data_IF_659545231426
#
_entry.id   IF_659545231426
#
_cell.length_a   1.000
_cell.length_b   1.000
_cell.length_c   1.000
_cell.angle_alpha   90.00
_cell.angle_beta   90.00
_cell.angle_gamma   90.00
#
_symmetry.space_group_name_H-M   'P 1'
#
loop_
_entity.id
_entity.type
_entity.pdbx_description
1 polymer ?
#
# COMPACT_ATOMS: atom_id res chain seq x y z
N UNK A 1 4.51 4.16 24.19
CA UNK A 1 4.85 3.34 22.90
C UNK A 1 5.47 4.54 21.82
N UNK A 2 6.29 3.89 21.45
CA UNK A 2 6.81 4.54 20.72
C UNK A 2 7.25 4.29 19.32
N UNK A 3 6.82 2.94 18.94
CA UNK A 3 6.89 2.79 17.73
C UNK A 3 4.83 2.12 16.98
N UNK A 4 5.01 2.54 16.08
CA UNK A 4 3.72 1.73 15.34
C UNK A 4 4.17 0.40 14.32
N UNK A 5 3.44 -0.39 14.88
CA UNK A 5 3.78 -1.89 13.50
C UNK A 5 2.67 -1.45 12.83
N UNK A 6 2.88 -1.01 11.20
CA UNK A 6 1.72 -1.83 10.49
C UNK A 6 1.88 -3.02 9.58
N UNK A 7 0.69 -3.98 9.90
CA UNK A 7 0.61 -5.44 9.29
C UNK A 7 -0.35 -4.85 7.82
N UNK A 8 0.16 -5.84 6.84
CA UNK A 8 -0.93 -5.89 5.92
C UNK A 8 -0.33 -7.30 5.37
N UNK A 9 -1.84 -8.39 5.21
CA UNK A 9 -1.85 -9.77 4.89
C UNK A 9 -1.73 -9.52 3.37
N UNK A 10 -2.09 -9.07 2.94
CA UNK A 10 -2.33 -9.27 1.19
C UNK A 10 -2.16 -8.20 0.49
N UNK A 11 -1.58 -7.24 -0.49
CA UNK A 11 -2.09 -6.79 -1.99
C UNK A 11 -2.12 -6.86 -3.27
N UNK A 12 -3.23 -6.81 -3.44
CA UNK A 12 -3.69 -7.45 -5.06
C UNK A 12 -3.73 -6.23 -5.84
N UNK A 13 -3.32 -6.15 -7.26
CA UNK A 13 -3.53 -5.75 -7.83
C UNK A 13 -4.06 -6.40 -9.24
N UNK A 14 -5.30 -5.85 -9.81
CA UNK A 14 -5.62 -6.09 -10.94
C UNK A 14 -6.23 -4.94 -12.66
N UNK A 15 -5.30 -5.48 -13.48
CA UNK A 15 -5.32 -4.60 -14.47
C UNK A 15 -6.99 -4.01 -14.92
N UNK A 16 -7.74 -4.84 -14.56
CA UNK A 16 -9.60 -4.45 -14.36
C UNK A 16 -9.62 -4.03 -13.35
N UNK A 17 -10.81 -3.26 -13.66
CA UNK A 17 -11.82 -2.83 -11.96
C UNK A 17 -12.93 -3.91 -12.33
N UNK A 18 -13.72 -4.61 -11.22
CA UNK A 18 -14.86 -5.23 -11.13
C UNK A 18 -16.34 -4.28 -11.18
N UNK A 19 -16.10 -3.36 -10.64
CA UNK A 19 -16.65 -2.29 -10.70
C UNK A 19 -16.17 -0.93 -11.20
N UNK A 20 -16.26 -0.42 -12.27
CA UNK A 20 -15.33 0.59 -13.07
C UNK A 20 -15.80 1.51 -12.91
N UNK A 21 -15.10 2.96 -12.53
CA UNK A 21 -15.72 4.32 -12.30
C UNK A 21 -16.25 5.01 -13.38
N UNK A 22 -17.38 5.68 -13.38
CA UNK A 22 -17.66 6.64 -14.46
C UNK A 22 -16.79 7.65 -14.96
N UNK A 23 -16.70 7.53 -16.27
CA UNK A 23 -15.75 8.98 -16.95
C UNK A 23 -16.13 10.14 -17.31
N UNK A 24 -16.00 11.10 -16.79
CA UNK A 24 -16.38 12.70 -17.60
C UNK A 24 -15.36 13.09 -18.03
N UNK A 25 -15.56 12.97 -19.28
CA UNK A 25 -14.71 13.27 -20.73
C UNK A 25 -15.46 14.90 -20.46
N UNK A 26 -13.99 15.64 -20.77
CA UNK A 26 -13.86 17.15 -21.31
C UNK A 26 -14.23 16.89 -23.05
N UNK A 27 -13.51 16.10 -24.27
CA UNK A 27 -13.56 16.54 -24.60
C UNK A 27 -15.13 15.38 -25.00
N UNK A 28 -16.28 15.32 -25.44
CA UNK A 28 -17.41 13.88 -24.57
C UNK A 28 -17.61 13.38 -26.52
N UNK A 29 -17.37 14.49 -27.74
CA UNK A 29 -17.50 13.68 -29.07
C UNK A 29 -16.46 12.61 -29.32
N UNK A 30 -15.40 12.51 -29.01
CA UNK A 30 -14.45 11.96 -29.46
C UNK A 30 -14.20 10.28 -28.32
N UNK A 31 -14.49 10.99 -27.32
CA UNK A 31 -14.86 9.89 -26.13
C UNK A 31 -16.14 9.06 -26.58
N UNK A 32 -17.03 9.45 -26.80
CA UNK A 32 -17.98 8.89 -27.15
C UNK A 32 -17.76 8.30 -28.78
N UNK A 33 -17.11 8.39 -29.36
CA UNK A 33 -17.13 7.66 -30.36
C UNK A 33 -15.89 6.95 -30.68
N UNK A 34 -14.84 6.80 -29.44
CA UNK A 34 -14.34 5.86 -28.91
C UNK A 34 -14.69 4.60 -28.79
N UNK A 35 -15.38 5.08 -27.44
CA UNK A 35 -16.49 4.03 -27.02
C UNK A 35 -16.97 3.21 -27.87
N UNK A 36 -17.76 4.21 -28.74
CA UNK A 36 -18.47 3.19 -30.18
C UNK A 36 -18.11 2.36 -30.92
N UNK A 37 -16.52 2.69 -31.19
CA UNK A 37 -15.70 2.15 -31.95
C UNK A 37 -15.56 0.72 -30.92
N UNK A 38 -15.59 0.12 -29.47
CA UNK A 38 -15.14 -0.87 -29.00
C UNK A 38 -13.88 -1.29 -28.92
N UNK A 39 -12.95 -0.38 -29.29
CA UNK A 39 -11.21 -0.34 -29.16
C UNK A 39 -10.79 0.44 -27.87
N UNK A 40 -11.70 0.60 -26.62
CA UNK A 40 -11.21 1.68 -25.62
C UNK A 40 -10.62 0.46 -24.60
N UNK A 41 -10.89 -0.25 -24.99
CA UNK A 41 -10.69 -1.93 -23.72
C UNK A 41 -9.04 -2.61 -24.54
N UNK A 42 -8.62 -2.07 -25.87
CA UNK A 42 -7.40 -3.09 -26.29
C UNK A 42 -5.98 -1.95 -25.96
N UNK A 43 -5.36 -2.67 -25.35
CA UNK A 43 -4.21 -2.46 -24.54
C UNK A 43 -3.24 -1.74 -26.18
N UNK A 44 -3.09 -0.44 -25.62
CA UNK A 44 -2.45 0.18 -27.03
C UNK A 44 -3.47 1.08 -28.01
N UNK A 45 -4.50 0.41 -27.67
CA UNK A 45 -5.82 1.59 -28.60
C UNK A 45 -5.44 3.38 -28.01
N UNK A 46 -5.71 4.06 -29.36
CA UNK A 46 -5.26 5.20 -29.30
C UNK A 46 -6.52 6.33 -27.96
N UNK A 47 -6.99 5.81 -27.84
CA UNK A 47 -7.93 6.27 -26.33
C UNK A 47 -8.39 5.30 -25.72
N UNK A 48 -7.25 4.84 -24.56
CA UNK A 48 -7.68 3.51 -23.92
C UNK A 48 -7.89 4.02 -22.77
N UNK A 49 -9.31 3.01 -22.40
CA UNK A 49 -9.66 3.39 -21.06
C UNK A 49 -9.22 2.28 -20.38
N UNK A 50 -7.90 2.45 -19.39
CA UNK A 50 -7.64 1.79 -18.69
C UNK A 50 -8.08 2.15 -16.95
N UNK A 51 -8.50 0.75 -16.57
CA UNK A 51 -9.17 1.32 -14.99
C UNK A 51 -8.38 0.11 -14.02
N UNK A 52 -7.81 0.48 -12.53
CA UNK A 52 -7.12 -0.54 -11.99
C UNK A 52 -7.81 -0.68 -10.85
N UNK A 53 -7.90 -1.99 -10.34
CA UNK A 53 -8.38 -1.96 -8.69
C UNK A 53 -7.39 -2.59 -7.96
N UNK A 54 -7.19 -2.37 -6.73
CA UNK A 54 -6.28 -2.84 -5.48
C UNK A 54 -7.08 -3.41 -4.50
N UNK A 55 -6.52 -4.43 -4.16
CA UNK A 55 -7.36 -4.53 -2.85
C UNK A 55 -6.02 -5.49 -2.04
N UNK A 56 -6.42 -4.50 -0.90
CA UNK A 56 -5.46 -4.45 0.81
C UNK A 56 -6.24 -5.07 1.36
N UNK A 57 -5.76 -6.12 1.97
CA UNK A 57 -6.05 -7.13 3.24
C UNK A 57 -5.44 -7.46 4.25
N UNK A 58 -6.43 -7.13 5.74
CA UNK A 58 -5.81 -7.30 6.92
C UNK A 58 -5.15 -6.38 7.07
N UNK A 59 -5.36 -5.33 6.82
CA UNK A 59 -4.60 -3.85 7.44
C UNK A 59 -5.08 -3.89 8.65
N UNK A 60 -3.77 -3.68 9.50
CA UNK A 60 -4.37 -3.49 11.49
C UNK A 60 -2.71 -2.92 11.27
N UNK A 61 -3.12 -2.00 12.76
CA UNK A 61 -2.23 -0.76 13.18
C UNK A 61 -2.15 -1.00 14.82
N UNK A 62 -0.74 -1.46 14.94
CA UNK A 62 -0.50 -1.55 16.54
C UNK A 62 0.84 -0.98 17.09
N UNK A 63 0.77 -0.38 18.40
CA UNK A 63 1.82 0.10 19.26
C UNK A 63 2.58 -0.53 19.95
N UNK A 64 3.87 -0.48 19.90
CA UNK A 64 4.71 -1.43 20.91
C UNK A 64 6.01 -0.25 21.70
N UNK A 65 6.94 -0.57 22.16
CA UNK A 65 8.17 -0.21 22.54
C UNK A 65 9.09 -0.41 21.92
N UNK A 66 9.80 -0.05 20.94
CA UNK A 66 10.92 0.01 20.06
C UNK A 66 11.78 -1.24 20.35
N UNK A 67 12.46 -0.88 21.99
CA UNK A 67 13.63 -1.06 22.82
C UNK A 67 13.38 -2.61 23.24
N UNK A 68 12.21 -3.07 23.36
CA UNK A 68 11.75 -4.43 23.62
C UNK A 68 11.90 -5.40 21.81
N UNK A 69 11.52 -4.65 20.98
CA UNK A 69 11.72 -5.53 19.71
C UNK A 69 12.96 -5.68 19.54
N UNK A 70 13.74 -4.80 19.45
CA UNK A 70 15.44 -4.45 19.77
C UNK A 70 15.80 -5.86 20.23
N UNK A 71 15.36 -5.80 21.24
CA UNK A 71 16.19 -6.77 22.76
C UNK A 71 15.62 -7.84 22.27
N UNK A 72 14.47 -8.39 22.32
CA UNK A 72 14.21 -9.53 20.81
C UNK A 72 14.96 -9.74 19.67
N UNK A 73 15.05 -9.31 18.97
CA UNK A 73 15.74 -9.28 17.70
C UNK A 73 17.20 -9.43 18.19
N UNK A 74 17.94 -9.05 18.78
CA UNK A 74 19.45 -8.95 19.70
C UNK A 74 20.01 -10.51 19.98
N UNK A 75 18.53 -11.02 20.94
CA UNK A 75 18.23 -12.17 21.86
C UNK A 75 18.22 -13.36 20.72
N UNK A 76 17.31 -13.32 19.31
CA UNK A 76 17.37 -14.19 18.58
C UNK A 76 18.58 -14.32 17.44
N UNK A 77 18.97 -12.92 17.52
CA UNK A 77 20.72 -13.43 16.52
C UNK A 77 21.61 -13.85 17.56
N UNK A 78 21.38 -14.08 18.76
CA UNK A 78 22.43 -14.76 19.46
C UNK A 78 22.35 -16.33 19.85
N UNK A 79 20.86 -16.61 20.15
CA UNK A 79 20.14 -17.81 20.03
C UNK A 79 20.57 -18.93 18.48
N UNK A 80 20.14 -18.12 16.87
CA UNK A 80 20.71 -18.60 16.16
C UNK A 80 22.95 -18.48 15.61
N UNK A 81 23.22 -17.80 16.14
CA UNK A 81 24.49 -18.37 16.79
C UNK A 81 24.82 -19.60 16.74
N UNK A 82 25.06 -20.96 16.12
CA UNK A 82 25.87 -22.04 15.89
C UNK A 82 26.74 -22.08 16.86
N UNK A 83 26.99 -22.34 18.13
CA UNK A 83 28.22 -22.52 19.15
C UNK A 83 29.06 -23.65 18.01
N UNK A 84 29.89 -23.14 17.12
CA UNK A 84 30.69 -24.13 16.48
C UNK A 84 30.42 -25.67 15.59
N UNK A 85 29.79 -25.40 14.70
CA UNK A 85 30.12 -26.47 13.66
C UNK A 85 29.85 -25.86 12.43
N UNK A 86 30.94 -26.67 11.89
CA UNK A 86 31.35 -26.35 10.25
C UNK A 86 29.80 -26.44 8.94
N UNK A 87 28.75 -27.35 9.71
CA UNK A 87 28.06 -27.76 8.87
C UNK A 87 26.70 -27.70 9.86
N UNK A 88 25.92 -27.18 8.88
CA UNK A 88 24.20 -26.67 9.07
C UNK A 88 23.57 -27.62 8.46
N UNK A 89 22.90 -28.21 9.53
CA UNK A 89 21.69 -29.23 8.92
C UNK A 89 20.36 -28.77 9.14
N UNK A 90 19.58 -28.05 8.05
CA UNK A 90 18.36 -27.52 8.21
C UNK A 90 17.32 -28.21 9.21
N UNK A 91 17.21 -29.75 9.05
CA UNK A 91 15.98 -30.52 9.96
C UNK A 91 16.95 -30.28 11.32
N UNK A 92 18.26 -30.51 11.99
CA UNK A 92 18.47 -30.65 13.28
C UNK A 92 18.13 -28.90 13.63
N UNK A 93 18.17 -27.31 12.88
CA UNK A 93 17.53 -26.48 13.73
C UNK A 93 16.24 -26.50 13.63
N UNK A 94 15.40 -27.42 12.56
CA UNK A 94 14.13 -27.10 13.13
C UNK A 94 13.52 -27.69 14.32
N UNK A 95 14.08 -29.38 14.31
CA UNK A 95 14.25 -30.18 15.57
C UNK A 95 14.72 -29.24 17.04
N UNK A 96 15.58 -28.24 16.80
CA UNK A 96 16.59 -27.60 17.95
C UNK A 96 15.41 -26.42 18.66
N UNK A 97 14.80 -25.97 17.25
CA UNK A 97 13.88 -23.97 17.59
C UNK A 97 12.36 -25.12 18.12
N UNK A 98 11.99 -26.30 17.66
CA UNK A 98 11.44 -26.74 18.65
C UNK A 98 10.81 -27.62 20.01
N UNK A 99 12.65 -27.33 20.57
CA UNK A 99 12.74 -27.56 21.70
C UNK A 99 13.16 -26.51 22.93
N UNK A 100 13.47 -25.14 22.05
CA UNK A 100 13.43 -24.24 23.12
C UNK A 100 12.30 -24.17 23.35
N UNK A 101 12.15 -23.98 24.51
CA UNK A 101 10.55 -23.76 25.40
C UNK A 101 9.84 -22.73 25.16
N UNK A 102 8.44 -22.66 25.09
CA UNK A 102 7.88 -21.25 24.90
C UNK A 102 7.79 -20.48 25.97
N UNK A 103 8.43 -20.70 27.31
CA UNK A 103 8.65 -19.33 28.30
C UNK A 103 9.89 -19.09 28.28
N UNK A 104 10.73 -19.40 27.16
CA UNK A 104 11.59 -18.16 27.01
C UNK A 104 11.73 -16.82 26.19
N UNK A 105 10.75 -17.03 25.55
CA UNK A 105 10.85 -15.93 24.78
C UNK A 105 9.83 -14.66 25.36
N UNK A 106 10.58 -13.44 25.57
CA UNK A 106 9.88 -12.40 26.11
C UNK A 106 8.98 -11.50 25.35
N UNK A 107 7.05 -12.30 24.72
CA UNK A 107 6.90 -11.60 24.27
C UNK A 107 6.53 -10.31 24.16
N UNK A 108 7.20 -10.06 22.43
CA UNK A 108 6.86 -8.18 22.33
C UNK A 108 5.39 -7.97 23.02
N UNK A 109 5.21 -6.95 23.27
CA UNK A 109 3.61 -7.06 23.79
C UNK A 109 3.44 -6.02 22.74
N UNK A 110 2.76 -6.57 21.48
CA UNK A 110 2.05 -5.51 20.63
C UNK A 110 0.54 -4.95 21.10
N UNK A 111 0.29 -3.61 21.25
CA UNK A 111 -1.14 -3.38 21.93
C UNK A 111 -2.09 -2.86 20.54
N UNK A 112 -2.60 -3.57 19.64
CA UNK A 112 -3.44 -3.13 18.85
C UNK A 112 -4.32 -1.50 18.91
N UNK A 113 -3.87 -0.72 18.03
CA UNK A 113 -4.90 0.43 17.88
C UNK A 113 -6.13 0.29 17.00
N UNK A 114 -5.90 -0.59 15.45
CA UNK A 114 -6.97 -1.12 14.57
C UNK A 114 -7.03 -2.49 14.63
N UNK A 115 -8.15 -3.09 14.44
CA UNK A 115 -8.46 -4.18 14.07
C UNK A 115 -8.15 -4.19 12.93
N UNK A 116 -7.75 -5.49 12.50
CA UNK A 116 -7.19 -5.86 10.58
C UNK A 116 -8.85 -5.74 10.11
N UNK A 117 -8.64 -4.65 8.97
CA UNK A 117 -9.80 -4.28 7.96
C UNK A 117 -9.18 -4.33 6.80
N UNK A 118 -10.13 -4.48 5.43
CA UNK A 118 -9.88 -4.38 4.22
C UNK A 118 -10.35 -3.22 3.42
N UNK A 119 -9.05 -2.90 2.45
CA UNK A 119 -9.59 -1.40 1.73
C UNK A 119 -9.52 -2.31 0.11
N UNK A 120 -10.39 -1.36 -0.72
CA UNK A 120 -10.66 -1.83 -2.00
C UNK A 120 -10.06 0.18 -2.95
N UNK A 121 -9.44 0.07 -3.48
CA UNK A 121 -9.16 1.54 -4.35
C UNK A 121 -8.80 1.26 -5.80
N UNK A 122 -9.80 1.50 -6.86
CA UNK A 122 -10.16 1.72 -7.93
C UNK A 122 -9.50 2.90 -8.32
N UNK A 123 -8.61 2.56 -9.74
CA UNK A 123 -8.04 3.79 -10.02
C UNK A 123 -8.41 3.74 -11.54
N UNK A 124 -8.88 5.40 -12.12
CA UNK A 124 -9.18 5.10 -13.61
C UNK A 124 -8.09 6.47 -14.12
N UNK A 125 -6.91 6.12 -14.35
CA UNK A 125 -5.75 7.03 -15.09
C UNK A 125 -6.89 8.28 -15.72
N UNK A 126 -5.86 9.41 -16.50
CA UNK A 126 -6.56 9.94 -17.52
C UNK A 126 -5.97 9.64 -18.87
N UNK A 127 -7.06 9.82 -19.72
CA UNK A 127 -6.91 9.60 -20.94
C UNK A 127 -6.07 10.64 -21.53
N UNK A 128 -5.63 10.27 -22.61
CA UNK A 128 -4.89 11.19 -23.54
C UNK A 128 -4.91 11.13 -25.08
N UNK A 129 -5.29 11.81 -25.59
CA UNK A 129 -5.16 11.55 -27.09
C UNK A 129 -4.32 12.59 -27.94
N UNK A 130 -2.67 11.59 -28.08
CA UNK A 130 -1.81 12.06 -28.96
C UNK A 130 -1.93 12.13 -30.81
N UNK A 131 -2.00 13.64 -30.98
CA UNK A 131 -2.31 14.40 -32.34
C UNK A 131 -1.20 13.98 -32.72
N UNK A 132 -0.25 13.51 -33.80
CA UNK A 132 0.74 13.67 -34.65
C UNK A 132 0.57 14.69 -35.36
N UNK A 133 1.36 15.98 -35.11
CA UNK A 133 1.12 16.89 -36.15
C UNK A 133 2.26 16.59 -37.58
N UNK A 134 1.83 17.28 -38.33
CA UNK A 134 2.93 17.05 -39.82
C UNK A 134 4.27 17.79 -39.63
N UNK A 135 5.11 17.11 -40.27
CA UNK A 135 6.44 16.93 -40.05
C UNK A 135 7.11 18.56 -39.66
N UNK A 136 6.40 19.32 -39.32
CA UNK A 136 6.95 20.81 -38.92
C UNK A 136 6.00 21.46 -37.55
N UNK A 137 5.38 20.43 -37.00
CA UNK A 137 4.31 20.33 -35.63
C UNK A 137 4.71 19.50 -34.32
N UNK A 138 4.87 19.74 -33.19
CA UNK A 138 5.27 18.88 -32.31
C UNK A 138 3.62 18.13 -31.66
N UNK A 139 4.28 16.94 -31.62
CA UNK A 139 2.89 16.45 -30.71
C UNK A 139 2.25 16.96 -29.90
N UNK A 140 0.82 17.28 -30.07
CA UNK A 140 -0.11 17.39 -29.00
C UNK A 140 -0.82 16.81 -28.68
N UNK A 141 -0.84 16.21 -27.30
CA UNK A 141 -1.72 15.44 -26.11
C UNK A 141 -2.48 16.57 -25.84
N UNK A 142 -4.08 15.96 -26.13
CA UNK A 142 -5.45 16.44 -25.48
C UNK A 142 -6.21 15.81 -24.61
N UNK A 143 -6.08 16.51 -23.63
CA UNK A 143 -6.82 15.34 -22.61
C UNK A 143 -8.30 15.12 -23.02
N UNK A 144 -8.67 13.69 -22.38
CA UNK A 144 -10.23 13.34 -22.97
C UNK A 144 -10.48 13.29 -21.84
N UNK A 145 -10.44 12.42 -20.76
CA UNK A 145 -10.86 12.32 -19.61
C UNK A 145 -9.84 12.49 -18.54
N UNK A 146 -10.31 13.04 -17.41
CA UNK A 146 -9.71 13.52 -15.91
C UNK A 146 -8.98 11.88 -15.18
N UNK A 147 -8.31 11.91 -14.32
CA UNK A 147 -7.67 11.31 -13.36
C UNK A 147 -9.28 11.15 -12.22
N UNK A 148 -9.85 9.52 -12.03
CA UNK A 148 -10.65 9.86 -11.11
C UNK A 148 -9.86 8.81 -10.31
N UNK A 149 -10.44 8.38 -8.90
CA UNK A 149 -9.85 7.22 -7.85
C UNK A 149 -11.18 7.34 -6.92
N UNK A 150 -11.83 6.30 -6.32
CA UNK A 150 -12.26 5.71 -5.20
C UNK A 150 -11.79 4.93 -4.33
N UNK A 151 -11.84 5.22 -3.08
CA UNK A 151 -11.30 4.31 -1.77
C UNK A 151 -12.41 3.74 -0.98
N UNK A 152 -12.40 2.55 -0.92
CA UNK A 152 -13.54 1.82 -0.11
C UNK A 152 -13.18 1.19 0.92
N UNK A 153 -13.24 1.20 1.82
CA UNK A 153 -13.47 0.39 3.16
C UNK A 153 -14.14 -1.19 3.15
N UNK A 154 -13.97 -1.89 2.80
CA UNK A 154 -14.79 -3.34 2.53
C UNK A 154 -15.01 -4.07 3.51
N UNK A 155 -14.40 -3.54 5.11
CA UNK A 155 -14.91 -4.10 6.17
C UNK A 155 -14.44 -3.05 6.71
N UNK A 156 -15.53 -3.49 8.46
CA UNK A 156 -15.52 -2.26 9.28
C UNK A 156 -14.22 -1.78 9.52
N UNK A 157 -13.95 -0.79 10.91
CA UNK A 157 -12.98 -0.43 10.94
C UNK A 157 -13.08 0.17 12.76
N UNK A 158 -12.61 -1.15 13.43
CA UNK A 158 -12.25 -1.09 14.92
C UNK A 158 -11.14 -0.44 15.24
N UNK A 159 -11.52 0.93 16.48
CA UNK A 159 -10.54 1.78 17.11
C UNK A 159 -10.15 1.06 18.37
N UNK A 160 -9.50 1.15 18.68
CA UNK A 160 -9.36 0.92 20.11
C UNK A 160 -7.72 1.54 20.71
N UNK A 161 -8.24 3.09 20.76
CA UNK A 161 -7.30 3.96 21.52
C UNK A 161 -8.09 4.22 22.87
N UNK A 162 -6.76 4.51 23.48
CA UNK A 162 -6.73 5.93 24.69
C UNK A 162 -6.45 7.38 24.63
N UNK A 163 -6.52 7.86 25.62
CA UNK A 163 -5.89 9.49 25.41
C UNK A 163 -4.30 9.33 25.05
N UNK A 164 -3.78 8.67 25.52
CA UNK A 164 -2.17 8.69 25.10
C UNK A 164 -2.04 8.45 23.43
N UNK A 165 -2.43 7.13 22.89
CA UNK A 165 -2.38 6.51 21.29
C UNK A 165 -3.30 7.42 20.57
N UNK A 166 -4.62 8.46 20.99
CA UNK A 166 -4.78 9.49 20.45
C UNK A 166 -3.70 10.32 20.40
N UNK A 167 -3.29 11.18 21.37
CA UNK A 167 -1.92 11.92 21.43
C UNK A 167 -0.90 11.68 20.51
N UNK A 168 -0.25 10.65 20.57
CA UNK A 168 0.63 10.01 19.56
C UNK A 168 0.08 9.80 18.21
N UNK A 169 -0.86 9.65 18.23
CA UNK A 169 -1.37 9.71 16.21
C UNK A 169 -1.25 10.79 15.81
N UNK A 170 -2.18 11.91 16.44
CA UNK A 170 -2.06 13.80 16.34
C UNK A 170 -0.72 13.79 16.30
N UNK A 171 -0.05 13.70 16.68
CA UNK A 171 1.77 13.89 16.40
C UNK A 171 2.51 13.37 15.29
N UNK A 172 2.13 12.26 14.82
CA UNK A 172 2.31 11.26 14.15
C UNK A 172 1.95 12.42 12.75
N UNK A 173 0.78 12.53 12.86
CA UNK A 173 0.27 12.71 11.49
C UNK A 173 0.62 14.20 11.25
N UNK A 174 0.71 15.19 12.37
CA UNK A 174 1.57 16.48 12.41
C UNK A 174 2.74 16.52 12.03
N UNK A 175 3.79 15.57 12.29
CA UNK A 175 5.09 15.22 11.57
C UNK A 175 5.28 14.55 9.96
N UNK A 176 3.76 14.30 9.96
CA UNK A 176 4.22 13.81 8.64
C UNK A 176 3.52 14.91 7.45
N UNK A 177 2.48 15.56 7.87
CA UNK A 177 2.04 16.65 6.84
C UNK A 177 3.35 17.85 6.97
N UNK A 178 3.99 18.00 7.78
CA UNK A 178 4.97 18.84 8.43
C UNK A 178 6.27 18.40 6.80
N UNK A 179 6.58 17.33 6.87
CA UNK A 179 7.30 16.32 6.15
C UNK A 179 6.98 16.70 4.60
N UNK A 180 5.93 16.50 4.33
CA UNK A 180 4.81 16.49 2.71
C UNK A 180 4.84 17.69 2.61
N UNK A 181 4.75 18.93 3.10
CA UNK A 181 4.28 19.73 3.46
C UNK A 181 6.02 21.06 2.96
N UNK A 182 6.90 20.21 3.16
CA UNK A 182 8.36 20.88 3.08
C UNK A 182 9.16 20.32 2.02
N UNK A 183 8.75 21.48 0.87
CA UNK A 183 9.10 21.61 -0.54
C UNK A 183 10.82 21.82 -0.36
N UNK A 184 11.64 20.65 -0.83
CA UNK A 184 12.88 20.60 -1.11
C UNK A 184 13.36 21.86 -1.71
N UNK A 185 12.42 22.89 -2.56
CA UNK A 185 12.86 24.22 -3.45
C UNK A 185 13.16 25.19 -2.77
N UNK A 186 13.36 25.72 -1.42
CA UNK A 186 14.64 26.93 -0.88
C UNK A 186 15.54 26.84 -0.26
N UNK A 187 16.70 26.81 -0.99
CA UNK A 187 17.69 27.55 -1.00
C UNK A 187 18.35 28.43 -1.60
#
# INVERSE_FOLDING_TARGET
>A
HDMIVVQINSCLLQPFADNPLPRIAQEKEVFHYALQSGFTHQPGAVIEDRQYQMDIKGISFSTGIWGQVMHEMILESQRKTPRGSVVQIPALDWNTFLMDSPHQLKDIRLIPLVAPFDLCLVLAPPITYVTKGNHFESEKATLICGFTSELNLTSDVDLYLNTNQVKLAADIVTQFSQCCLSDPHQT
#
